data_IF_548719622936
#
_entry.id   IF_548719622936
#
_cell.length_a   1.000
_cell.length_b   1.000
_cell.length_c   1.000
_cell.angle_alpha   90.00
_cell.angle_beta   90.00
_cell.angle_gamma   90.00
#
_symmetry.space_group_name_H-M   'P 1'
#
loop_
_entity.id
_entity.type
_entity.pdbx_description
1 polymer ?
#
# COMPACT_ATOMS: atom_id res chain seq x y z
N UNK A 1 0.89 -4.92 -25.88
CA UNK A 1 2.47 -4.73 -25.97
C UNK A 1 3.34 -4.89 -27.42
N UNK A 2 3.05 -5.70 -27.58
CA UNK A 2 3.96 -6.44 -29.08
C UNK A 2 3.22 -5.45 -30.25
N UNK A 3 2.28 -5.42 -30.68
CA UNK A 3 1.52 -4.13 -31.44
C UNK A 3 2.00 -2.73 -31.44
N UNK A 4 1.78 -2.46 -30.08
CA UNK A 4 2.90 -1.03 -30.22
C UNK A 4 4.03 -0.89 -30.60
N UNK A 5 4.92 -1.93 -30.03
CA UNK A 5 6.68 -2.32 -30.33
C UNK A 5 6.53 -2.39 -31.57
N UNK A 6 6.06 -3.07 -32.28
CA UNK A 6 5.88 -3.19 -33.90
C UNK A 6 5.65 -2.08 -34.53
N UNK A 7 4.62 -1.32 -34.09
CA UNK A 7 4.21 0.20 -34.72
C UNK A 7 5.38 0.81 -34.61
N UNK A 8 6.01 0.70 -33.10
CA UNK A 8 6.89 2.20 -33.03
C UNK A 8 8.15 1.57 -33.42
N UNK A 9 8.59 0.66 -33.64
CA UNK A 9 9.81 0.12 -34.52
C UNK A 9 9.41 0.80 -35.87
N UNK A 10 8.64 -0.04 -36.32
CA UNK A 10 8.34 0.46 -38.02
C UNK A 10 8.31 1.96 -38.23
N UNK A 11 7.30 2.89 -37.45
CA UNK A 11 7.55 4.63 -37.31
C UNK A 11 8.67 4.73 -37.22
N UNK A 12 9.72 4.36 -36.56
CA UNK A 12 11.16 4.52 -36.10
C UNK A 12 12.18 4.35 -37.07
N UNK A 13 11.84 3.58 -38.26
CA UNK A 13 12.55 3.23 -39.55
C UNK A 13 12.05 3.84 -40.74
N UNK A 14 10.86 4.86 -40.15
CA UNK A 14 10.32 6.05 -41.25
C UNK A 14 10.22 7.19 -40.79
N UNK A 15 10.68 7.44 -39.62
CA UNK A 15 10.17 8.91 -38.94
C UNK A 15 9.15 9.29 -39.19
N UNK A 16 8.75 8.69 -39.04
CA UNK A 16 7.13 8.62 -38.92
C UNK A 16 5.81 8.47 -37.73
N UNK A 17 5.82 9.05 -37.06
CA UNK A 17 4.99 8.53 -35.69
C UNK A 17 3.40 8.39 -35.49
N UNK A 18 2.61 9.19 -36.49
CA UNK A 18 1.50 9.99 -36.81
C UNK A 18 0.30 8.68 -36.62
N UNK A 19 0.98 7.70 -36.98
CA UNK A 19 -0.02 6.16 -37.15
C UNK A 19 0.30 5.52 -35.81
N UNK A 20 1.36 5.88 -34.62
CA UNK A 20 1.50 4.75 -32.55
C UNK A 20 0.28 5.60 -32.13
N UNK A 21 -0.30 5.10 -31.94
CA UNK A 21 -1.28 5.72 -30.94
C UNK A 21 -0.49 5.96 -29.32
N UNK A 22 -1.03 6.71 -28.67
CA UNK A 22 -0.57 6.72 -27.43
C UNK A 22 1.12 7.30 -27.28
N UNK A 23 1.13 7.97 -27.63
CA UNK A 23 2.59 8.40 -27.95
C UNK A 23 2.72 10.09 -28.01
N UNK A 24 3.51 10.47 -27.10
CA UNK A 24 3.56 12.16 -27.10
C UNK A 24 5.06 12.36 -27.66
N UNK A 25 5.55 13.09 -28.52
CA UNK A 25 7.16 13.09 -29.10
C UNK A 25 6.99 15.03 -29.36
N UNK A 26 8.25 15.42 -29.48
CA UNK A 26 8.74 16.72 -30.64
C UNK A 26 8.59 16.32 -32.07
N UNK A 27 7.81 17.18 -32.60
CA UNK A 27 8.37 17.16 -33.96
C UNK A 27 9.76 18.20 -34.32
N UNK A 28 9.88 17.69 -35.36
CA UNK A 28 10.91 18.78 -36.04
C UNK A 28 11.10 20.44 -35.87
N UNK A 29 9.89 20.32 -35.12
CA UNK A 29 10.08 22.39 -34.94
C UNK A 29 9.75 22.66 -33.59
N UNK A 30 9.89 21.50 -32.61
CA UNK A 30 9.94 21.34 -31.17
C UNK A 30 8.55 21.60 -30.63
N UNK A 31 7.75 21.03 -31.62
CA UNK A 31 6.31 20.92 -31.17
C UNK A 31 5.84 19.94 -30.95
N UNK A 32 5.42 20.12 -29.26
CA UNK A 32 4.99 18.68 -28.44
C UNK A 32 3.89 18.26 -29.84
N UNK A 33 3.54 16.77 -30.12
CA UNK A 33 2.34 16.12 -30.91
C UNK A 33 2.17 14.94 -29.73
N UNK A 34 0.97 15.03 -29.50
CA UNK A 34 0.42 13.66 -28.79
C UNK A 34 -0.46 12.99 -29.77
N UNK A 35 -0.23 12.00 -29.95
CA UNK A 35 -1.42 10.75 -31.09
C UNK A 35 -2.73 10.55 -29.48
N UNK A 36 -3.93 10.09 -30.37
CA UNK A 36 -5.08 9.53 -30.10
C UNK A 36 -4.70 8.41 -28.97
N UNK A 37 -5.16 8.54 -27.78
CA UNK A 37 -4.99 7.31 -27.09
C UNK A 37 -5.47 6.10 -27.95
N UNK A 38 -4.67 4.66 -27.68
CA UNK A 38 -4.77 3.43 -28.00
C UNK A 38 -6.17 2.75 -27.66
N UNK A 39 -7.08 2.33 -28.22
CA UNK A 39 -8.28 1.78 -27.83
C UNK A 39 -7.85 0.47 -26.82
N UNK A 40 -8.78 0.47 -25.39
CA UNK A 40 -8.63 -0.66 -24.69
C UNK A 40 -8.50 -1.86 -25.37
N UNK A 41 -7.85 -2.37 -24.77
CA UNK A 41 -7.19 -3.90 -24.94
C UNK A 41 -8.65 -4.81 -24.30
N UNK A 42 -8.75 -5.54 -25.20
CA UNK A 42 -9.95 -6.24 -24.51
C UNK A 42 -9.68 -7.01 -22.98
N UNK A 43 -10.78 -7.52 -22.40
CA UNK A 43 -10.67 -8.27 -21.13
C UNK A 43 -9.82 -9.54 -21.10
N UNK A 44 -10.10 -10.19 -21.77
CA UNK A 44 -9.18 -11.53 -22.18
C UNK A 44 -7.35 -11.17 -22.45
N UNK A 45 -7.46 -10.33 -23.06
CA UNK A 45 -5.81 -10.13 -23.82
C UNK A 45 -5.05 -9.35 -22.57
N UNK A 46 -5.54 -8.21 -22.25
CA UNK A 46 -5.17 -7.50 -20.87
C UNK A 46 -4.58 -7.77 -20.01
N UNK A 47 -5.05 -9.62 -19.37
CA UNK A 47 -4.19 -10.19 -18.30
C UNK A 47 -3.94 -11.44 -18.49
N UNK A 48 -3.77 -11.73 -20.22
CA UNK A 48 -2.63 -12.95 -20.64
C UNK A 48 -1.25 -12.77 -20.77
N UNK A 49 -0.50 -12.42 -19.14
CA UNK A 49 0.75 -12.42 -19.26
C UNK A 49 1.55 -13.48 -19.40
N UNK A 50 2.20 -13.42 -20.52
CA UNK A 50 3.24 -14.69 -20.12
C UNK A 50 4.49 -14.71 -19.81
N UNK A 51 4.25 -15.50 -18.34
CA UNK A 51 5.62 -15.62 -17.43
C UNK A 51 6.43 -16.09 -17.96
N UNK A 52 6.56 -17.01 -18.66
CA UNK A 52 7.64 -17.60 -19.41
C UNK A 52 8.43 -17.16 -19.83
N UNK A 53 8.54 -15.91 -20.10
CA UNK A 53 9.44 -14.87 -20.81
C UNK A 53 9.72 -14.53 -19.45
N UNK A 54 9.70 -14.28 -18.40
CA UNK A 54 10.50 -13.88 -17.28
C UNK A 54 11.24 -15.50 -16.79
N UNK A 55 11.00 -16.64 -16.98
CA UNK A 55 11.45 -17.39 -17.24
C UNK A 55 13.11 -17.78 -17.88
N UNK A 56 12.19 -17.32 -19.33
CA UNK A 56 13.67 -17.45 -20.16
C UNK A 56 14.78 -16.48 -19.77
N UNK A 57 14.35 -15.00 -19.48
CA UNK A 57 15.46 -14.23 -18.80
C UNK A 57 15.84 -14.71 -17.56
N UNK A 58 15.56 -15.19 -16.77
CA UNK A 58 16.32 -15.66 -15.43
C UNK A 58 15.44 -14.88 -14.50
N UNK A 59 14.77 -13.93 -14.67
CA UNK A 59 14.01 -13.02 -14.07
C UNK A 59 12.92 -13.50 -12.85
N UNK A 60 12.50 -14.39 -13.26
CA UNK A 60 10.86 -15.07 -12.56
C UNK A 60 11.04 -15.04 -10.86
N UNK A 61 12.38 -15.11 -10.57
CA UNK A 61 12.50 -15.26 -8.79
C UNK A 61 12.39 -13.69 -8.19
N UNK A 62 12.38 -12.74 -9.15
CA UNK A 62 12.19 -10.98 -8.79
C UNK A 62 10.66 -11.16 -8.47
N UNK A 63 10.13 -12.27 -8.89
CA UNK A 63 8.11 -11.85 -8.65
C UNK A 63 7.76 -13.13 -8.24
N UNK A 64 8.24 -13.68 -8.55
CA UNK A 64 8.09 -14.90 -7.35
C UNK A 64 9.06 -15.86 -6.21
N UNK A 65 8.59 -15.47 -5.28
CA UNK A 65 9.96 -15.58 -4.05
C UNK A 65 9.45 -16.44 -3.04
N UNK A 66 10.28 -16.79 -2.32
CA UNK A 66 10.08 -18.17 -1.46
C UNK A 66 9.94 -17.41 -0.62
N UNK A 67 8.89 -18.20 0.09
CA UNK A 67 7.67 -17.82 1.43
C UNK A 67 8.45 -17.67 2.74
N UNK A 68 9.59 -18.46 2.78
CA UNK A 68 10.88 -18.46 4.13
C UNK A 68 11.62 -17.33 4.02
N UNK A 69 11.47 -16.37 2.89
CA UNK A 69 12.16 -15.12 2.61
C UNK A 69 11.56 -13.97 3.99
N UNK A 70 12.60 -13.06 4.14
CA UNK A 70 12.05 -11.73 5.06
C UNK A 70 11.00 -11.01 4.28
N UNK A 71 11.05 -11.01 3.02
CA UNK A 71 10.10 -10.75 1.88
C UNK A 71 8.77 -10.92 1.90
N UNK A 72 8.52 -11.89 2.97
CA UNK A 72 6.95 -12.23 3.32
C UNK A 72 6.41 -11.49 4.28
N UNK A 73 5.86 -10.20 3.98
CA UNK A 73 5.29 -9.63 4.41
C UNK A 73 4.59 -9.89 5.74
N UNK A 74 4.66 -8.92 7.07
CA UNK A 74 3.53 -8.64 8.11
C UNK A 74 2.39 -9.29 8.13
N UNK A 75 1.43 -9.13 6.99
CA UNK A 75 0.26 -9.77 6.94
C UNK A 75 0.12 -11.13 7.04
N UNK A 76 1.40 -12.12 6.49
CA UNK A 76 1.16 -13.47 6.57
C UNK A 76 1.92 -13.82 7.79
N UNK A 77 2.66 -13.11 8.30
CA UNK A 77 3.50 -13.41 9.65
C UNK A 77 2.73 -13.57 10.70
N UNK A 78 1.25 -12.92 10.62
CA UNK A 78 -0.12 -12.49 11.70
C UNK A 78 -0.71 -13.60 11.92
N UNK A 79 -0.65 -14.54 10.80
CA UNK A 79 -1.99 -16.05 10.70
C UNK A 79 -0.88 -17.62 11.04
N UNK A 80 -1.04 -18.00 12.13
CA UNK A 80 -0.67 -18.95 12.57
C UNK A 80 -0.43 -20.23 11.70
N UNK A 81 -1.35 -20.25 10.54
CA UNK A 81 -1.60 -21.31 9.32
C UNK A 81 -0.91 -21.24 8.62
N UNK A 82 0.51 -19.98 8.10
CA UNK A 82 1.62 -20.21 7.64
C UNK A 82 2.60 -21.42 8.06
N UNK A 83 2.25 -21.42 9.58
CA UNK A 83 3.49 -22.45 9.88
C UNK A 83 3.43 -23.98 9.69
N UNK A 84 1.81 -24.15 9.15
CA UNK A 84 1.53 -25.27 8.96
C UNK A 84 2.68 -26.22 8.04
N UNK A 85 2.86 -27.23 7.90
CA UNK A 85 3.88 -28.34 7.56
C UNK A 85 4.10 -27.88 5.95
N UNK A 86 2.87 -28.35 5.23
CA UNK A 86 2.57 -28.15 4.04
C UNK A 86 2.67 -26.80 2.90
N UNK A 87 3.20 -25.91 3.85
CA UNK A 87 3.62 -24.62 3.64
C UNK A 87 5.02 -23.99 3.39
N UNK A 88 5.75 -24.83 4.13
CA UNK A 88 7.29 -24.60 4.71
C UNK A 88 7.89 -24.07 3.17
N UNK A 89 7.49 -24.71 1.97
CA UNK A 89 8.52 -24.79 1.24
C UNK A 89 7.56 -23.48 -0.54
N UNK A 90 6.28 -22.97 0.16
CA UNK A 90 5.29 -22.75 -0.96
C UNK A 90 6.37 -21.39 -1.34
N UNK A 91 6.02 -20.43 -2.37
CA UNK A 91 6.20 -19.76 -2.84
C UNK A 91 4.88 -18.25 -2.55
N UNK A 92 5.24 -16.85 -3.31
CA UNK A 92 4.80 -15.99 -2.65
C UNK A 92 4.89 -15.04 -3.81
N UNK A 93 3.70 -14.92 -4.18
CA UNK A 93 3.62 -13.60 -6.09
C UNK A 93 2.81 -12.38 -5.55
N UNK A 94 2.55 -11.66 -6.55
CA UNK A 94 1.30 -10.75 -6.95
C UNK A 94 0.52 -11.15 -7.77
N UNK A 95 -0.33 -11.10 -7.70
CA UNK A 95 -1.54 -11.11 -9.15
C UNK A 95 -2.72 -10.35 -8.96
N UNK A 96 -3.28 -9.38 -10.01
CA UNK A 96 -3.89 -8.47 -9.79
C UNK A 96 -5.17 -8.92 -10.66
N UNK A 97 -6.47 -9.01 -9.60
CA UNK A 97 -7.54 -8.98 -10.40
C UNK A 97 -8.61 -8.25 -10.96
N UNK A 98 -8.18 -6.95 -11.03
CA UNK A 98 -8.47 -5.91 -11.67
C UNK A 98 -7.44 -4.59 -12.16
N UNK A 99 -8.87 -4.00 -12.95
CA UNK A 99 -7.22 -2.88 -13.21
C UNK A 99 -7.80 -1.71 -13.12
N UNK A 100 -7.72 -0.75 -12.45
CA UNK A 100 -8.00 1.19 -12.87
C UNK A 100 -9.08 1.03 -11.47
N UNK A 101 -10.02 2.45 -10.89
CA UNK A 101 -10.76 2.46 -9.88
C UNK A 101 -11.75 3.65 -10.18
N UNK A 102 -13.22 3.42 -9.72
CA UNK A 102 -14.18 4.17 -9.80
C UNK A 102 -14.23 5.06 -9.08
N UNK A 103 -12.83 5.35 -8.10
CA UNK A 103 -13.03 6.37 -7.78
C UNK A 103 -13.15 7.95 -8.02
N UNK A 104 -13.07 8.78 -7.15
CA UNK A 104 -12.96 10.50 -7.96
C UNK A 104 -12.31 11.32 -6.97
N UNK A 105 -11.02 10.37 -5.61
CA UNK A 105 -10.21 10.72 -4.91
C UNK A 105 -9.06 12.23 -5.50
N UNK A 106 -9.53 13.33 -4.49
CA UNK A 106 -9.20 14.51 -5.21
C UNK A 106 -7.46 14.81 -5.36
N UNK A 107 -6.74 13.74 -4.28
CA UNK A 107 -5.16 13.26 -4.17
C UNK A 107 -4.47 12.44 -5.16
N UNK A 108 -5.55 11.24 -5.53
CA UNK A 108 -5.30 10.19 -6.39
C UNK A 108 -5.48 10.30 -7.91
N UNK A 109 -4.04 9.73 -8.09
CA UNK A 109 -3.83 9.64 -9.54
C UNK A 109 -4.25 7.82 -10.09
N UNK A 110 -5.40 8.16 -11.46
CA UNK A 110 -6.36 6.61 -12.00
C UNK A 110 -5.11 6.76 -13.01
N UNK A 111 -4.49 5.41 -13.24
CA UNK A 111 -4.01 5.07 -14.81
C UNK A 111 -5.38 4.84 -15.48
N UNK A 112 -6.29 4.25 -14.94
CA UNK A 112 -7.38 3.84 -16.08
C UNK A 112 -8.57 4.41 -15.47
N UNK A 113 -9.37 5.36 -16.26
CA UNK A 113 -10.81 5.67 -15.34
C UNK A 113 -12.00 4.02 -15.37
N UNK A 114 -12.45 4.04 -14.24
CA UNK A 114 -13.39 2.94 -14.33
C UNK A 114 -13.02 1.78 -13.47
N UNK A 115 -13.39 0.65 -13.61
CA UNK A 115 -12.45 -0.49 -13.08
C UNK A 115 -13.02 -1.61 -13.79
N UNK A 116 -12.14 -2.60 -14.60
CA UNK A 116 -12.23 -3.99 -14.97
C UNK A 116 -11.67 -5.07 -14.59
N UNK A 117 -12.58 -5.46 -14.18
CA UNK A 117 -12.23 -7.24 -13.21
C UNK A 117 -11.97 -8.01 -14.54
N UNK A 118 -10.63 -9.27 -14.37
CA UNK A 118 -10.39 -9.64 -14.82
C UNK A 118 -11.74 -11.57 -14.40
N UNK A 119 -12.20 -12.01 -15.60
CA UNK A 119 -13.02 -12.84 -15.06
C UNK A 119 -12.57 -14.09 -14.11
N UNK A 120 -13.33 -14.33 -13.34
CA UNK A 120 -12.71 -15.30 -11.66
C UNK A 120 -12.19 -16.59 -12.49
N UNK A 121 -12.56 -17.25 -13.61
CA UNK A 121 -12.39 -18.32 -14.20
C UNK A 121 -11.30 -18.35 -14.60
N UNK A 122 -10.75 -17.07 -15.70
CA UNK A 122 -9.13 -16.84 -16.53
C UNK A 122 -8.25 -16.45 -15.14
N UNK A 123 -8.52 -15.48 -13.63
CA UNK A 123 -7.65 -15.58 -12.95
C UNK A 123 -7.27 -16.72 -12.09
N UNK A 124 -8.39 -17.67 -12.24
CA UNK A 124 -8.37 -19.52 -11.40
C UNK A 124 -6.86 -19.56 -12.11
N UNK A 125 -7.62 -19.92 -13.71
CA UNK A 125 -6.20 -20.94 -14.60
C UNK A 125 -5.20 -20.55 -14.38
N UNK A 126 -4.69 -18.93 -14.30
CA UNK A 126 -3.48 -18.52 -14.23
C UNK A 126 -3.33 -18.58 -13.07
N UNK A 127 -4.16 -18.68 -11.70
CA UNK A 127 -3.22 -18.98 -10.57
C UNK A 127 -2.99 -20.37 -10.60
N UNK A 128 -3.95 -21.67 -11.06
CA UNK A 128 -3.86 -22.92 -10.80
C UNK A 128 -2.59 -23.19 -11.23
N UNK A 129 -2.03 -22.35 -12.52
CA UNK A 129 -0.46 -22.69 -13.34
C UNK A 129 0.74 -21.88 -12.49
N UNK A 130 0.16 -20.85 -11.81
CA UNK A 130 1.21 -20.56 -10.67
C UNK A 130 1.82 -21.80 -9.84
N UNK A 131 0.24 -21.76 -9.61
CA UNK A 131 0.53 -23.02 -8.27
C UNK A 131 1.11 -24.55 -8.68
N UNK A 132 1.20 -24.52 -9.86
CA UNK A 132 1.67 -25.90 -10.63
C UNK A 132 3.09 -25.48 -10.86
N UNK A 133 3.34 -24.87 -11.35
CA UNK A 133 4.83 -24.23 -12.10
C UNK A 133 5.92 -23.73 -10.68
N UNK A 134 5.10 -22.93 -10.12
CA UNK A 134 6.32 -22.66 -9.38
C UNK A 134 5.96 -23.02 -7.93
N UNK A 135 5.31 -23.74 -7.17
CA UNK A 135 4.98 -23.97 -5.91
C UNK A 135 4.06 -23.40 -5.30
N UNK A 136 3.20 -22.25 -5.63
CA UNK A 136 2.68 -21.13 -4.99
C UNK A 136 1.89 -21.69 -3.63
N UNK A 137 1.72 -20.57 -3.20
CA UNK A 137 0.91 -20.85 -1.74
C UNK A 137 0.66 -19.65 -1.09
N UNK A 138 1.26 -18.67 -1.70
CA UNK A 138 0.79 -17.11 -1.06
C UNK A 138 0.99 -16.46 -2.04
N UNK A 139 -0.52 -15.50 -1.76
CA UNK A 139 -1.02 -14.52 -2.87
C UNK A 139 -1.04 -13.37 -2.09
N UNK A 140 -0.48 -11.92 -2.86
CA UNK A 140 -1.06 -10.68 -2.56
C UNK A 140 -1.69 -10.20 -4.06
N UNK A 141 -2.95 -9.74 -4.09
CA UNK A 141 -3.45 -8.55 -4.67
C UNK A 141 -3.10 -7.13 -4.51
N UNK A 142 -2.72 -6.71 -5.76
CA UNK A 142 -2.03 -5.52 -6.07
C UNK A 142 -3.19 -4.48 -6.69
N UNK A 143 -4.46 -4.75 -6.73
CA UNK A 143 -5.50 -3.86 -6.73
C UNK A 143 -5.49 -2.23 -6.74
N UNK A 144 -5.98 -1.36 -7.49
CA UNK A 144 -6.07 0.18 -6.94
C UNK A 144 -7.44 -0.31 -6.14
N UNK A 145 -8.42 -0.78 -6.92
CA UNK A 145 -9.78 -1.30 -5.91
C UNK A 145 -10.26 -1.99 -6.20
N UNK A 146 -9.96 -3.15 -5.11
CA UNK A 146 -10.37 -4.80 -4.86
C UNK A 146 -11.52 -4.73 -4.25
N UNK A 147 -12.26 -5.66 -4.80
CA UNK A 147 -13.69 -6.18 -4.04
C UNK A 147 -14.75 -5.13 -4.42
N UNK A 148 -14.75 -4.15 -5.31
CA UNK A 148 -15.94 -2.94 -5.61
C UNK A 148 -17.17 -3.79 -6.14
N UNK A 149 -16.94 -4.74 -7.37
CA UNK A 149 -18.09 -6.15 -7.86
C UNK A 149 -17.89 -7.01 -6.66
N UNK A 150 -19.29 -6.99 -5.59
CA UNK A 150 -19.51 -7.90 -4.82
C UNK A 150 -19.49 -9.33 -5.51
N UNK A 151 -20.28 -9.60 -6.55
CA UNK A 151 -20.90 -10.80 -7.08
C UNK A 151 -18.98 -11.43 -7.79
N UNK A 152 -18.35 -10.74 -7.92
CA UNK A 152 -17.03 -10.98 -8.50
C UNK A 152 -16.35 -11.56 -7.49
N UNK A 153 -16.22 -10.75 -6.47
CA UNK A 153 -15.06 -11.38 -4.94
C UNK A 153 -16.23 -12.35 -4.25
N UNK A 154 -17.61 -12.53 -4.63
CA UNK A 154 -17.86 -13.83 -3.72
C UNK A 154 -17.61 -15.04 -4.12
N UNK A 155 -17.58 -15.04 -5.63
CA UNK A 155 -16.98 -16.09 -6.36
C UNK A 155 -15.41 -16.01 -6.76
N UNK A 156 -14.29 -15.33 -6.21
CA UNK A 156 -12.93 -15.33 -6.29
C UNK A 156 -13.17 -16.25 -4.91
N UNK A 157 -13.87 -15.66 -3.57
CA UNK A 157 -13.41 -16.23 -2.27
C UNK A 157 -13.87 -17.86 -2.74
N UNK A 158 -14.81 -18.14 -3.00
CA UNK A 158 -15.42 -19.36 -3.24
C UNK A 158 -14.46 -20.39 -4.37
N UNK A 159 -13.89 -19.84 -5.04
CA UNK A 159 -12.71 -20.63 -5.86
C UNK A 159 -11.58 -20.56 -5.24
N UNK A 160 -11.15 -19.51 -4.21
CA UNK A 160 -9.50 -19.48 -3.42
C UNK A 160 -9.63 -20.62 -2.44
N UNK A 161 -10.93 -20.66 -1.76
CA UNK A 161 -11.28 -21.99 -1.00
C UNK A 161 -11.29 -23.33 -1.21
N UNK A 162 -11.19 -23.66 -2.45
CA UNK A 162 -10.91 -24.79 -3.22
C UNK A 162 -9.45 -24.78 -2.87
N UNK A 163 -8.26 -24.41 -3.24
CA UNK A 163 -7.11 -23.93 -2.99
C UNK A 163 -5.96 -24.10 -2.14
N UNK A 164 -6.46 -23.80 -0.95
CA UNK A 164 -5.82 -24.01 0.19
C UNK A 164 -4.84 -22.91 0.37
N UNK A 165 -5.00 -21.96 -0.24
CA UNK A 165 -4.42 -20.89 -0.88
C UNK A 165 -4.37 -19.78 0.69
N UNK A 166 -3.24 -19.48 1.52
CA UNK A 166 -3.25 -17.75 2.02
C UNK A 166 -3.13 -16.67 1.23
N UNK A 167 -3.51 -15.82 1.35
CA UNK A 167 -3.98 -14.69 0.37
C UNK A 167 -4.16 -12.69 1.16
N UNK A 168 -3.66 -11.85 0.76
CA UNK A 168 -3.72 -10.67 1.34
C UNK A 168 -4.55 -9.94 0.00
N UNK A 169 -5.37 -8.67 0.50
CA UNK A 169 -5.73 -7.71 -0.40
C UNK A 169 -5.18 -6.24 0.10
N UNK A 170 -5.03 -5.59 -0.82
CA UNK A 170 -4.60 -3.93 -0.29
C UNK A 170 -5.98 -3.37 -1.08
N UNK A 171 -6.04 -1.68 -0.96
CA UNK A 171 -6.65 -1.16 -2.09
C UNK A 171 -8.34 -1.29 -2.31
N UNK A 172 -8.96 -2.08 -1.12
CA UNK A 172 -10.23 -2.10 -0.55
C UNK A 172 -10.86 -0.92 0.34
N UNK A 173 -11.92 -0.89 0.03
CA UNK A 173 -12.77 0.54 0.40
C UNK A 173 -13.76 0.11 1.27
N UNK A 174 -13.50 0.24 2.71
CA UNK A 174 -14.64 0.35 3.94
C UNK A 174 -15.68 0.28 3.43
N UNK A 175 -16.49 1.29 2.16
CA UNK A 175 -18.14 1.24 1.82
C UNK A 175 -18.43 0.10 0.71
N UNK A 176 -17.59 -1.00 0.69
CA UNK A 176 -17.63 -2.30 0.10
C UNK A 176 -18.22 -3.47 0.83
N UNK A 177 -17.04 -3.37 2.17
CA UNK A 177 -17.21 -4.32 3.26
C UNK A 177 -18.66 -4.53 3.78
N UNK A 178 -18.62 -6.00 4.87
CA UNK A 178 -19.85 -6.24 5.66
C UNK A 178 -19.24 -6.99 6.41
N UNK A 179 -19.69 -7.59 7.61
CA UNK A 179 -18.70 -9.02 8.47
C UNK A 179 -19.16 -10.13 7.75
N UNK A 180 -20.59 -10.00 6.87
CA UNK A 180 -20.33 -11.99 6.00
C UNK A 180 -19.53 -11.77 5.15
N UNK A 181 -19.14 -10.46 4.69
CA UNK A 181 -18.30 -10.80 3.30
C UNK A 181 -16.70 -10.81 3.75
N UNK A 182 -16.60 -10.19 4.94
CA UNK A 182 -15.18 -10.26 5.82
C UNK A 182 -15.01 -11.79 6.13
N UNK A 183 -16.27 -12.56 6.80
CA UNK A 183 -16.15 -13.83 7.00
C UNK A 183 -15.67 -14.43 6.11
N UNK A 184 -16.30 -14.41 4.89
CA UNK A 184 -16.60 -14.96 3.69
C UNK A 184 -15.14 -15.06 3.24
N UNK A 185 -14.02 -14.19 2.97
CA UNK A 185 -12.98 -13.61 2.58
C UNK A 185 -11.77 -14.81 3.68
N UNK A 186 -12.08 -14.34 4.94
CA UNK A 186 -11.61 -15.28 5.63
C UNK A 186 -11.62 -16.83 6.07
N UNK A 187 -12.87 -17.40 5.24
CA UNK A 187 -12.76 -18.75 5.26
C UNK A 187 -12.57 -18.97 3.65
N UNK A 188 -12.25 -18.45 2.75
CA UNK A 188 -11.35 -18.35 1.63
C UNK A 188 -9.89 -18.65 1.90
N UNK A 189 -8.71 -18.48 3.10
CA UNK A 189 -8.13 -18.46 3.31
C UNK A 189 -7.26 -16.51 3.20
N UNK A 190 -8.18 -15.89 2.80
CA UNK A 190 -8.11 -14.39 3.07
C UNK A 190 -7.04 -14.11 4.82
N UNK A 191 -6.01 -13.47 4.83
CA UNK A 191 -5.25 -13.15 6.08
C UNK A 191 -5.51 -11.93 6.62
N UNK A 192 -4.99 -11.01 5.91
CA UNK A 192 -5.19 -9.29 5.56
C UNK A 192 -5.54 -8.64 4.75
N UNK A 193 -6.31 -7.33 5.14
CA UNK A 193 -7.37 -6.68 4.21
C UNK A 193 -6.45 -5.14 4.37
N UNK A 194 -6.03 -4.83 3.83
CA UNK A 194 -5.38 -3.48 4.01
C UNK A 194 -6.45 -2.08 3.02
N UNK A 195 -6.78 -1.15 3.62
CA UNK A 195 -8.19 -0.36 3.96
C UNK A 195 -7.33 1.53 3.20
N UNK A 196 -7.42 1.68 2.46
CA UNK A 196 -7.11 3.62 2.40
C UNK A 196 -8.41 3.56 2.83
N UNK A 197 -8.20 4.29 4.30
CA UNK A 197 -9.19 4.80 5.30
C UNK A 197 -9.17 6.35 5.02
N UNK A 198 -7.20 6.64 4.77
CA UNK A 198 -7.46 8.64 4.30
C UNK A 198 -7.07 9.44 5.86
N UNK A 199 -8.16 9.27 7.06
CA UNK A 199 -8.65 10.46 7.70
C UNK A 199 -9.69 9.87 8.81
N UNK A 200 -9.67 9.81 10.09
CA UNK A 200 -10.55 10.02 10.76
C UNK A 200 -11.72 10.98 10.39
N UNK A 201 -11.64 12.26 10.05
CA UNK A 201 -12.35 13.21 10.26
C UNK A 201 -13.54 13.05 8.76
N UNK A 202 -14.90 13.44 9.20
CA UNK A 202 -15.55 13.67 8.08
C UNK A 202 -15.16 14.37 7.05
N UNK A 203 -15.13 16.23 7.57
CA UNK A 203 -15.20 16.98 6.79
C UNK A 203 -13.79 16.75 5.86
N UNK A 204 -12.69 15.79 6.10
CA UNK A 204 -11.45 15.50 5.47
C UNK A 204 -12.12 14.75 4.35
N UNK A 205 -12.71 13.14 4.78
CA UNK A 205 -13.17 12.55 3.93
C UNK A 205 -13.94 13.36 2.67
N UNK A 206 -14.79 14.17 2.95
CA UNK A 206 -15.71 14.94 1.78
C UNK A 206 -14.55 15.80 0.88
N UNK A 207 -13.66 16.51 1.39
CA UNK A 207 -12.39 17.21 0.76
C UNK A 207 -11.79 16.04 -0.16
N UNK A 208 -11.64 15.03 0.32
CA UNK A 208 -10.58 14.60 -0.44
C UNK A 208 -11.78 13.81 -1.41
N UNK A 209 -12.90 13.99 -1.57
CA UNK A 209 -14.19 12.66 -2.59
C UNK A 209 -13.61 11.42 -2.43
N UNK A 210 -13.58 11.35 -1.06
CA UNK A 210 -13.67 9.64 -0.60
C UNK A 210 -14.82 8.79 -0.52
N UNK A 211 -15.83 9.22 -0.69
CA UNK A 211 -17.22 8.76 -0.72
C UNK A 211 -17.30 7.91 0.33
N UNK A 212 -16.92 7.91 1.66
CA UNK A 212 -16.66 7.07 2.67
C UNK A 212 -17.24 7.83 3.97
N UNK A 213 -17.55 7.32 5.09
CA UNK A 213 -17.88 8.03 6.00
C UNK A 213 -16.94 7.78 7.38
N UNK A 214 -16.62 8.36 8.68
CA UNK A 214 -15.49 7.76 9.49
C UNK A 214 -16.17 6.82 10.39
N UNK A 215 -17.55 6.38 10.06
CA UNK A 215 -17.97 5.48 10.96
C UNK A 215 -17.87 4.26 9.93
N UNK A 216 -17.80 4.26 8.93
CA UNK A 216 -17.61 3.38 8.28
C UNK A 216 -16.10 2.65 8.40
N UNK A 217 -15.07 3.63 8.57
CA UNK A 217 -13.40 3.44 8.74
C UNK A 217 -13.61 2.90 9.89
N UNK A 218 -14.46 3.18 11.21
CA UNK A 218 -14.21 2.36 12.79
C UNK A 218 -15.28 0.85 12.53
N UNK A 219 -16.06 0.63 11.82
CA UNK A 219 -16.49 -0.47 11.32
C UNK A 219 -15.46 -1.05 10.97
N UNK A 220 -15.15 -0.79 10.01
CA UNK A 220 -14.12 -1.65 9.32
C UNK A 220 -13.46 -2.39 10.00
N UNK A 221 -12.54 -1.53 10.62
CA UNK A 221 -11.31 -2.01 11.97
C UNK A 221 -11.92 -2.64 12.42
N UNK A 222 -13.51 -2.37 13.24
CA UNK A 222 -13.71 -3.77 14.58
C UNK A 222 -14.29 -5.02 13.67
N UNK A 223 -15.05 -4.89 12.02
CA UNK A 223 -15.52 -5.91 11.88
C UNK A 223 -13.68 -7.06 11.32
N UNK A 224 -13.04 -6.32 10.85
CA UNK A 224 -11.70 -6.96 10.19
C UNK A 224 -11.06 -7.84 11.91
N UNK A 225 -10.79 -6.91 12.91
CA UNK A 225 -10.37 -7.35 13.52
C UNK A 225 -11.57 -8.74 14.57
N UNK A 226 -12.16 -8.54 14.91
CA UNK A 226 -13.29 -9.33 14.91
C UNK A 226 -13.03 -10.93 14.51
N UNK A 227 -12.84 -10.94 13.05
CA UNK A 227 -12.60 -11.95 12.18
C UNK A 227 -11.11 -12.31 12.41
N UNK A 228 -10.45 -11.76 13.46
CA UNK A 228 -8.69 -12.15 13.56
C UNK A 228 -7.89 -12.13 12.24
N UNK A 229 -8.21 -11.05 11.47
CA UNK A 229 -7.57 -10.54 10.02
C UNK A 229 -6.99 -9.80 10.40
N UNK A 230 -5.56 -9.45 9.78
CA UNK A 230 -4.63 -8.13 10.09
C UNK A 230 -4.91 -7.61 9.01
N UNK A 231 -4.98 -6.25 9.81
CA UNK A 231 -5.25 -4.95 8.78
C UNK A 231 -4.20 -3.73 9.22
N UNK A 232 -3.63 -3.42 8.11
CA UNK A 232 -2.70 -1.52 8.54
C UNK A 232 -3.29 -0.51 8.26
N UNK A 233 -3.92 0.74 9.04
CA UNK A 233 -4.74 1.90 8.51
C UNK A 233 -3.87 2.51 7.71
N UNK A 234 -3.98 2.67 6.58
CA UNK A 234 -3.42 3.79 5.70
C UNK A 234 -4.50 5.36 5.78
N UNK A 235 -3.29 6.44 6.18
CA UNK A 235 -3.45 7.85 6.05
C UNK A 235 -3.27 8.36 4.97
N UNK A 236 -3.61 9.52 5.14
CA UNK A 236 -3.16 10.75 4.06
C UNK A 236 -3.56 12.13 4.63
N UNK A 237 -2.40 12.68 5.03
CA UNK A 237 -2.72 13.92 6.45
C UNK A 237 -1.45 14.82 5.24
N UNK A 238 -1.90 16.18 6.21
CA UNK A 238 -1.38 17.57 4.74
C UNK A 238 -1.99 17.90 3.30
N UNK A 239 -3.66 17.47 3.73
CA UNK A 239 -4.48 18.11 2.62
C UNK A 239 -5.11 19.54 2.57
N UNK A 240 -5.71 19.79 1.87
CA UNK A 240 -6.06 21.47 1.84
C UNK A 240 -7.02 21.10 2.82
N UNK A 241 -7.07 22.19 3.34
CA UNK A 241 -8.21 21.83 4.47
C UNK A 241 -8.18 21.41 5.49
N UNK A 242 -7.33 20.92 5.98
CA UNK A 242 -6.65 19.94 7.84
C UNK A 242 -6.04 21.10 8.58
N UNK A 243 -6.63 20.79 9.87
CA UNK A 243 -6.49 21.49 10.58
C UNK A 243 -6.51 20.78 12.01
N UNK A 244 -5.46 21.25 13.45
CA UNK A 244 -5.57 20.44 14.11
C UNK A 244 -6.60 19.76 14.90
N UNK A 245 -8.02 19.77 14.81
CA UNK A 245 -9.55 19.50 15.20
C UNK A 245 -9.59 17.74 14.40
N UNK A 246 -8.97 18.39 12.96
CA UNK A 246 -9.39 17.16 12.11
C UNK A 246 -8.12 15.90 11.99
N UNK A 247 -6.79 16.79 12.55
CA UNK A 247 -5.81 15.99 12.74
C UNK A 247 -6.20 14.94 14.24
N UNK A 248 -6.90 15.57 15.22
CA UNK A 248 -6.91 15.16 16.66
C UNK A 248 -8.14 14.05 15.99
N UNK A 249 -9.35 14.19 15.05
CA UNK A 249 -10.28 13.25 14.70
C UNK A 249 -9.66 11.62 14.00
N UNK A 250 -8.74 12.08 13.11
CA UNK A 250 -7.92 11.38 12.36
C UNK A 250 -6.84 10.47 13.87
N UNK A 251 -6.61 11.19 14.48
CA UNK A 251 -5.71 10.35 15.86
C UNK A 251 -7.09 9.43 16.74
N UNK A 252 -8.33 10.00 16.78
CA UNK A 252 -8.96 9.14 17.42
C UNK A 252 -9.54 8.08 16.80
N UNK A 253 -9.22 8.20 15.64
CA UNK A 253 -9.58 6.53 14.49
C UNK A 253 -8.29 5.64 15.14
N UNK A 254 -7.61 6.59 15.18
CA UNK A 254 -5.87 5.29 15.58
C UNK A 254 -6.05 4.56 16.91
N UNK A 255 -6.62 5.68 17.48
CA UNK A 255 -6.99 4.91 18.86
C UNK A 255 -7.65 4.16 18.81
N UNK A 256 -9.12 4.09 18.49
CA UNK A 256 -10.31 3.14 18.50
C UNK A 256 -9.36 1.89 17.65
N UNK A 257 -8.34 1.61 16.69
CA UNK A 257 -7.74 0.55 16.28
C UNK A 257 -6.94 0.09 16.95
N UNK A 258 -6.25 0.55 18.12
CA UNK A 258 -5.40 -0.33 18.51
C UNK A 258 -6.08 -0.87 20.20
N UNK A 259 -7.04 -0.09 19.96
CA UNK A 259 -8.16 -0.43 21.55
C UNK A 259 -9.27 -1.87 21.30
N UNK A 260 -8.92 -2.39 19.66
CA UNK A 260 -9.67 -3.25 19.37
C UNK A 260 -9.38 -4.79 20.27
N UNK A 261 -7.90 -4.73 20.02
CA UNK A 261 -7.67 -6.04 20.58
C UNK A 261 -6.25 -6.06 20.78
N UNK A 262 -5.13 -6.98 21.92
CA UNK A 262 -4.13 -6.59 22.45
C UNK A 262 -2.93 -7.13 21.02
N UNK A 263 -3.71 -7.87 19.92
CA UNK A 263 -2.64 -8.48 18.87
C UNK A 263 -2.44 -7.41 17.57
N UNK A 264 -2.99 -6.53 18.02
CA UNK A 264 -2.92 -4.99 16.90
C UNK A 264 -1.49 -4.70 17.51
N UNK A 265 -1.00 -4.76 16.33
CA UNK A 265 0.71 -3.57 15.81
C UNK A 265 0.50 -2.09 16.03
N UNK A 266 0.86 -1.52 17.56
CA UNK A 266 0.34 0.00 17.04
C UNK A 266 0.95 0.43 16.63
N UNK A 267 2.36 0.27 15.48
CA UNK A 267 2.91 0.79 14.23
C UNK A 267 2.25 0.23 13.27
N UNK A 268 1.14 -0.22 12.98
CA UNK A 268 0.09 -0.87 12.15
C UNK A 268 -0.72 0.19 11.17
N UNK A 269 0.06 1.39 11.13
CA UNK A 269 -0.57 2.85 10.61
C UNK A 269 0.48 3.13 9.57
N UNK A 270 -0.08 3.60 8.27
CA UNK A 270 0.77 4.13 7.47
C UNK A 270 0.38 5.41 7.09
N UNK A 271 1.03 6.43 7.21
CA UNK A 271 1.00 8.26 7.43
C UNK A 271 1.51 8.49 5.97
N UNK A 272 0.62 8.74 4.99
CA UNK A 272 1.76 9.21 4.23
C UNK A 272 1.45 10.93 3.82
N UNK A 273 2.07 12.06 3.46
CA UNK A 273 2.09 13.26 3.47
C UNK A 273 1.15 13.19 1.77
N UNK A 274 -0.10 14.07 1.42
CA UNK A 274 -0.39 14.55 0.11
C UNK A 274 0.37 14.95 -0.69
N UNK A 275 0.54 14.07 -1.85
CA UNK A 275 1.24 14.43 -3.31
C UNK A 275 0.36 14.99 -4.27
N UNK A 276 0.95 16.06 -4.81
CA UNK A 276 0.36 16.38 -5.49
C UNK A 276 0.78 16.03 -7.23
N UNK A 277 -0.21 15.03 -7.45
CA UNK A 277 0.52 14.41 -8.37
C UNK A 277 -0.34 14.36 -9.79
N UNK A 278 0.39 14.56 -10.87
CA UNK A 278 -0.02 15.23 -12.17
C UNK A 278 -1.51 14.02 -12.92
N UNK A 279 -2.63 14.92 -13.08
CA UNK A 279 -3.87 14.43 -13.47
C UNK A 279 -4.62 14.77 -12.07
N UNK A 280 -4.64 15.24 -10.72
CA UNK A 280 -5.46 15.04 -9.88
C UNK A 280 -5.56 16.75 -9.77
N UNK A 281 -6.84 16.56 -8.86
CA UNK A 281 -7.12 17.84 -8.55
C UNK A 281 -6.33 18.84 -7.73
N UNK A 282 -5.71 17.58 -6.96
CA UNK A 282 -4.24 18.33 -6.13
C UNK A 282 -3.50 19.06 -6.65
N UNK A 283 -2.95 17.96 -7.92
CA UNK A 283 -1.59 19.21 -8.87
C UNK A 283 -2.23 20.20 -9.22
N UNK A 284 -3.53 20.28 -10.02
CA UNK A 284 -3.89 21.68 -10.67
C UNK A 284 -4.23 22.75 -9.48
N UNK A 285 -4.27 22.40 -8.28
CA UNK A 285 -4.45 23.47 -7.14
C UNK A 285 -3.01 24.19 -6.90
N UNK A 286 -2.12 23.01 -6.58
CA UNK A 286 -0.51 23.75 -6.26
C UNK A 286 -0.17 24.30 -7.28
N UNK A 287 -0.36 23.91 -9.02
CA UNK A 287 -0.11 25.07 -9.97
C UNK A 287 -1.01 25.59 -10.19
N UNK A 288 -1.95 26.16 -10.31
CA UNK A 288 -2.80 27.23 -9.73
C UNK A 288 -2.60 28.23 -8.59
N UNK A 289 -1.86 27.69 -7.57
CA UNK A 289 -1.31 28.81 -6.31
C UNK A 289 0.40 29.05 -6.53
N UNK A 290 1.02 28.50 -7.84
CA UNK A 290 2.04 28.92 -7.95
C UNK A 290 3.32 27.88 -7.63
N UNK A 291 2.96 26.68 -6.80
CA UNK A 291 4.09 25.90 -5.81
C UNK A 291 4.82 24.88 -7.11
N UNK A 292 4.25 24.99 -7.91
CA UNK A 292 4.45 24.17 -10.03
C UNK A 292 4.23 25.36 -10.73
N UNK A 293 5.65 25.36 -11.07
CA UNK A 293 5.87 26.61 -11.93
C UNK A 293 5.22 26.06 -13.49
N UNK A 294 4.58 26.93 -14.64
CA UNK A 294 4.29 26.97 -15.31
C UNK A 294 4.57 26.42 -17.13
N UNK A 295 6.22 26.62 -16.76
CA UNK A 295 7.16 26.19 -18.11
C UNK A 295 7.31 24.90 -17.85
N UNK A 296 7.49 23.68 -18.81
CA UNK A 296 7.79 22.74 -18.64
C UNK A 296 9.03 21.73 -17.80
N UNK A 297 9.92 23.18 -17.72
CA UNK A 297 11.05 22.98 -16.95
C UNK A 297 10.87 22.78 -15.47
N UNK A 298 9.60 23.74 -15.43
CA UNK A 298 9.47 23.20 -14.10
C UNK A 298 8.20 22.44 -13.29
N UNK A 299 7.80 22.39 -14.20
CA UNK A 299 6.95 20.86 -13.98
C UNK A 299 8.13 19.60 -13.94
N UNK A 300 8.58 19.10 -14.79
CA UNK A 300 9.86 17.80 -15.01
C UNK A 300 10.28 18.35 -13.72
N UNK A 301 11.09 19.27 -13.42
CA UNK A 301 12.08 19.68 -12.15
C UNK A 301 10.63 19.14 -10.30
N UNK A 302 9.76 19.47 -10.50
CA UNK A 302 8.95 19.05 -9.92
C UNK A 302 8.65 17.24 -9.51
N UNK A 303 8.56 16.88 -10.59
CA UNK A 303 8.72 15.44 -11.18
C UNK A 303 9.51 14.66 -10.96
N UNK A 304 10.81 15.01 -10.71
CA UNK A 304 12.16 14.27 -10.11
C UNK A 304 11.82 14.53 -8.92
N UNK A 305 11.95 15.67 -8.31
CA UNK A 305 11.82 15.95 -7.21
C UNK A 305 10.94 14.77 -6.32
N UNK A 306 9.66 14.66 -6.72
CA UNK A 306 9.14 13.42 -6.19
C UNK A 306 9.07 11.81 -6.54
N UNK A 307 9.97 11.84 -8.00
CA UNK A 307 9.84 10.66 -8.44
C UNK A 307 10.37 9.37 -7.31
N UNK A 308 11.74 9.60 -6.79
CA UNK A 308 12.62 8.94 -5.78
C UNK A 308 12.14 8.93 -4.65
N UNK A 309 11.01 9.45 -4.35
CA UNK A 309 11.05 9.96 -3.04
C UNK A 309 9.71 9.01 -2.22
N UNK A 310 9.59 8.44 -0.76
CA UNK A 310 8.76 8.00 0.11
C UNK A 310 7.54 9.17 0.15
N UNK A 311 5.96 9.02 0.01
CA UNK A 311 5.35 9.62 0.11
C UNK A 311 5.12 10.19 1.73
N UNK A 312 5.49 9.36 2.62
CA UNK A 312 5.68 9.20 4.57
C UNK A 312 6.91 10.47 4.37
N UNK A 313 7.93 11.13 3.33
CA UNK A 313 9.13 11.58 3.80
C UNK A 313 8.37 13.37 3.82
N UNK A 314 8.46 13.90 5.06
CA UNK A 314 7.63 15.28 5.38
C UNK A 314 8.51 16.18 4.24
N UNK A 315 9.94 16.09 3.70
CA UNK A 315 10.14 17.06 2.76
C UNK A 315 9.71 17.30 1.29
N UNK A 316 9.13 16.36 0.70
CA UNK A 316 8.75 16.13 -0.75
C UNK A 316 7.36 16.66 -0.84
N UNK A 317 6.48 17.15 -0.12
CA UNK A 317 5.25 17.47 -0.09
C UNK A 317 5.01 18.58 -0.45
N UNK A 318 3.81 19.60 -1.01
CA UNK A 318 3.82 20.65 -1.15
C UNK A 318 3.18 21.12 -0.06
N UNK A 319 2.72 22.26 0.88
CA UNK A 319 2.12 22.16 1.76
C UNK A 319 0.63 23.17 1.24
N UNK A 320 -0.03 22.66 1.44
CA UNK A 320 -1.11 23.29 0.36
C UNK A 320 -2.21 23.70 1.48
N UNK A 321 -1.88 23.58 2.98
CA UNK A 321 -2.81 23.83 4.17
C UNK A 321 -2.53 25.74 4.93
N UNK A 322 -3.04 26.09 5.39
CA UNK A 322 -2.54 27.26 6.23
C UNK A 322 -2.07 27.30 7.30
N UNK A 323 -1.34 26.24 7.50
CA UNK A 323 -0.52 26.36 8.51
C UNK A 323 1.38 25.80 8.25
N UNK A 324 2.12 26.47 9.37
CA UNK A 324 3.19 26.00 9.23
C UNK A 324 3.96 24.51 8.88
N UNK A 325 5.12 24.82 8.23
CA UNK A 325 5.51 23.63 7.54
C UNK A 325 5.72 22.59 8.89
N UNK A 326 6.44 23.10 9.92
CA UNK A 326 6.59 22.55 11.00
C UNK A 326 5.43 21.79 12.10
N UNK A 327 4.35 22.75 12.04
CA UNK A 327 3.18 21.90 12.78
C UNK A 327 2.67 20.62 11.83
N UNK A 328 2.98 20.27 10.80
CA UNK A 328 2.04 19.36 9.45
C UNK A 328 3.36 17.84 10.03
N UNK A 329 4.63 18.07 10.54
CA UNK A 329 5.76 17.23 10.46
C UNK A 329 5.34 16.75 12.11
N UNK A 330 4.51 17.82 13.03
CA UNK A 330 3.96 17.62 14.78
C UNK A 330 2.93 16.89 14.84
N UNK A 331 1.90 17.09 13.50
CA UNK A 331 0.99 16.22 13.30
C UNK A 331 1.22 14.85 13.21
N UNK A 332 2.02 14.43 12.29
CA UNK A 332 2.71 13.07 11.93
C UNK A 332 3.14 12.48 13.34
N UNK A 333 3.61 13.40 14.14
CA UNK A 333 4.45 12.57 15.51
C UNK A 333 2.86 12.66 16.38
N UNK A 334 2.14 13.54 16.54
CA UNK A 334 0.70 13.73 17.25
C UNK A 334 -0.16 12.43 17.25
N UNK A 335 -0.22 11.63 15.87
CA UNK A 335 -1.03 10.78 15.48
C UNK A 335 -0.49 9.77 16.21
N UNK A 336 1.32 9.43 15.93
CA UNK A 336 1.53 8.36 15.68
C UNK A 336 2.05 7.96 17.64
N UNK A 337 2.09 8.87 18.27
CA UNK A 337 2.16 9.42 20.12
C UNK A 337 0.91 9.00 20.36
N UNK A 338 -0.33 9.19 20.09
CA UNK A 338 -1.41 8.86 20.75
C UNK A 338 -2.08 8.04 20.46
N UNK A 339 -1.46 7.15 18.91
CA UNK A 339 -2.49 5.99 19.13
C UNK A 339 -1.11 4.78 19.46
N UNK A 340 -0.07 4.76 20.15
CA UNK A 340 1.16 3.76 21.15
C UNK A 340 1.22 4.28 22.18
N UNK A 341 0.03 5.69 22.86
CA UNK A 341 -0.11 5.84 24.01
C UNK A 341 -1.73 5.07 24.60
N UNK A 342 -2.41 4.93 23.92
CA UNK A 342 -3.91 4.66 23.51
C UNK A 342 -3.48 2.77 23.88
N UNK A 343 -2.99 2.19 23.21
CA UNK A 343 -2.34 1.16 23.33
C UNK A 343 -1.78 0.84 24.84
N UNK A 344 -0.70 1.40 25.15
CA UNK A 344 -0.17 1.12 26.13
C UNK A 344 -0.74 1.36 27.98
N UNK A 345 -1.45 2.77 27.57
CA UNK A 345 -3.12 3.02 28.59
C UNK A 345 -4.01 1.71 28.78
N UNK A 346 -4.55 1.02 27.42
CA UNK A 346 -5.59 -0.02 27.41
C UNK A 346 -4.57 -1.67 27.79
N UNK A 347 -3.37 -2.03 26.86
CA UNK A 347 -3.26 -3.34 26.98
C UNK A 347 -1.76 -3.54 27.99
N UNK A 348 -1.12 -1.99 28.53
CA UNK A 348 -0.17 -2.62 29.31
C UNK A 348 1.24 -2.08 28.24
N UNK A 349 2.24 -2.03 29.10
CA UNK A 349 3.75 -1.43 28.89
C UNK A 349 4.35 -2.53 28.68
N UNK A 350 4.34 -3.67 29.40
CA UNK A 350 4.89 -4.73 28.80
C UNK A 350 4.71 -5.62 27.34
N UNK A 351 3.25 -5.48 27.44
CA UNK A 351 2.71 -5.82 26.08
C UNK A 351 2.96 -4.98 24.42
N UNK A 352 3.18 -3.58 25.12
CA UNK A 352 3.82 -2.96 23.79
C UNK A 352 5.46 -3.03 23.51
N UNK A 353 5.77 -3.13 24.68
CA UNK A 353 7.51 -3.67 24.37
C UNK A 353 7.52 -4.76 23.96
N UNK A 354 6.70 -5.84 24.18
CA UNK A 354 6.43 -7.08 23.52
C UNK A 354 6.59 -7.19 22.31
N UNK A 355 5.35 -6.24 21.44
CA UNK A 355 4.84 -5.96 20.31
C UNK A 355 5.80 -5.59 19.38
N UNK A 356 6.75 -4.09 19.64
CA UNK A 356 7.62 -3.83 19.39
C UNK A 356 9.34 -4.63 19.24
N UNK A 357 9.15 -5.50 20.21
CA UNK A 357 10.97 -6.46 20.14
C UNK A 357 10.39 -7.12 18.63
N UNK A 358 9.13 -7.89 18.64
CA UNK A 358 8.80 -7.96 17.81
C UNK A 358 9.06 -7.86 16.31
N UNK A 359 8.08 -6.58 15.79
CA UNK A 359 8.48 -5.76 14.87
C UNK A 359 9.85 -5.43 14.49
N UNK A 360 10.91 -5.32 15.62
CA UNK A 360 11.94 -4.79 15.36
C UNK A 360 12.92 -5.88 14.57
N UNK A 361 12.93 -7.27 15.39
CA UNK A 361 13.34 -8.47 14.95
C UNK A 361 12.95 -8.95 13.64
N UNK A 362 11.83 -8.77 12.89
CA UNK A 362 11.37 -8.70 11.47
C UNK A 362 12.56 -7.69 10.64
N UNK A 363 12.58 -6.28 11.21
CA UNK A 363 13.31 -5.09 10.61
C UNK A 363 14.81 -5.48 10.75
N UNK A 364 14.91 -6.02 11.61
CA UNK A 364 16.84 -6.05 11.63
C UNK A 364 17.23 -7.57 11.15
N UNK A 365 16.28 -8.18 11.01
CA UNK A 365 16.48 -9.66 10.15
C UNK A 365 16.46 -9.51 8.72
N UNK A 366 15.75 -8.05 7.84
CA UNK A 366 15.51 -7.81 6.52
C UNK A 366 16.62 -7.41 6.74
N UNK A 367 17.05 -6.25 7.67
CA UNK A 367 18.34 -5.74 7.55
C UNK A 367 19.37 -6.50 7.59
N UNK A 368 19.78 -7.35 8.58
CA UNK A 368 20.60 -8.40 8.26
C UNK A 368 21.18 -9.17 6.98
N UNK A 369 19.68 -9.34 6.54
CA UNK A 369 19.70 -9.72 5.44
C UNK A 369 20.34 -9.22 3.80
N UNK A 370 20.31 -7.82 3.70
CA UNK A 370 20.28 -7.40 3.29
C UNK A 370 22.29 -7.18 3.32
N UNK A 371 22.48 -6.99 4.23
CA UNK A 371 24.00 -7.14 4.99
C UNK A 371 24.46 -8.28 4.88
N UNK A 372 24.45 -9.14 4.50
CA UNK A 372 24.28 -10.81 4.82
C UNK A 372 24.47 -11.38 2.99
N UNK A 373 24.59 -10.79 2.20
CA UNK A 373 24.80 -10.75 0.87
C UNK A 373 26.12 -10.44 0.38
N UNK A 374 26.78 -9.72 1.53
CA UNK A 374 27.59 -9.22 1.81
C UNK A 374 29.43 -9.60 2.98
N UNK A 375 28.50 -10.34 3.76
CA UNK A 375 29.21 -10.72 4.93
C UNK A 375 28.93 -11.62 5.60
N UNK A 376 30.04 -12.31 6.38
CA UNK A 376 29.80 -13.93 6.64
C UNK A 376 28.60 -13.88 7.95
N UNK A 377 28.14 -15.05 8.37
CA UNK A 377 27.06 -15.72 9.08
C UNK A 377 27.45 -15.00 10.71
N UNK A 378 28.11 -14.70 11.07
CA UNK A 378 28.64 -14.67 12.56
C UNK A 378 28.49 -13.13 13.30
N UNK A 379 27.50 -12.41 12.08
CA UNK A 379 27.28 -11.15 12.96
C UNK A 379 26.39 -11.13 13.76
N UNK A 380 25.12 -11.69 13.45
CA UNK A 380 23.79 -11.93 14.32
C UNK A 380 24.15 -12.93 15.65
N UNK A 381 25.00 -14.05 15.73
CA UNK A 381 24.71 -14.10 16.45
C UNK A 381 25.66 -14.25 18.19
N UNK A 382 25.43 -12.99 18.03
CA UNK A 382 26.33 -12.59 19.79
C UNK A 382 24.96 -11.90 20.30
N UNK A 383 24.32 -12.61 21.44
CA UNK A 383 23.62 -12.14 22.54
C UNK A 383 23.37 -10.94 22.71
N UNK A 384 24.77 -10.85 23.03
CA UNK A 384 25.43 -8.95 23.69
C UNK A 384 25.48 -8.00 22.38
N UNK A 385 25.22 -8.12 21.17
CA UNK A 385 24.67 -7.23 20.60
C UNK A 385 23.26 -7.22 20.19
N UNK A 386 22.39 -8.27 20.41
CA UNK A 386 21.22 -8.22 20.29
C UNK A 386 20.78 -7.42 21.71
N UNK A 387 21.42 -7.40 22.83
CA UNK A 387 21.35 -6.48 23.86
C UNK A 387 21.31 -5.45 24.02
N UNK A 388 22.44 -4.82 23.30
CA UNK A 388 23.27 -3.25 23.32
C UNK A 388 21.97 -2.43 21.98
N UNK A 389 21.34 -3.18 21.01
CA UNK A 389 20.50 -2.60 20.45
C UNK A 389 19.08 -2.31 21.25
N UNK A 390 19.07 -3.61 21.93
CA UNK A 390 17.17 -3.27 22.76
C UNK A 390 17.62 -2.38 23.81
N UNK A 391 18.72 -1.97 24.42
CA UNK A 391 18.96 -1.18 25.12
C UNK A 391 19.03 0.12 25.10
N UNK A 392 19.74 0.13 24.04
CA UNK A 392 19.31 1.71 23.04
C UNK A 392 17.71 2.07 22.28
N UNK A 393 17.42 1.03 22.67
CA UNK A 393 15.51 1.24 22.05
C UNK A 393 14.94 1.62 22.96
N UNK A 394 15.07 0.50 24.01
CA UNK A 394 14.66 1.13 25.54
C UNK A 394 15.13 2.74 26.16
N UNK A 395 16.10 3.52 25.71
CA UNK A 395 16.40 4.40 26.23
C UNK A 395 15.58 5.96 26.03
N UNK A 396 15.91 5.43 24.18
CA UNK A 396 14.96 6.45 23.06
C UNK A 396 13.67 6.16 23.64
N UNK A 397 12.95 5.06 23.84
CA UNK A 397 11.50 4.92 24.37
C UNK A 397 11.05 5.22 25.84
N UNK A 398 12.05 5.69 26.55
CA UNK A 398 11.61 6.61 27.79
C UNK A 398 12.13 7.69 27.91
N UNK A 399 12.40 8.40 26.86
CA UNK A 399 12.98 9.60 26.29
C UNK A 399 11.90 9.66 26.11
N UNK A 400 11.16 9.22 24.97
CA UNK A 400 9.94 9.31 24.44
C UNK A 400 8.73 9.57 25.87
N UNK A 401 9.14 9.19 26.46
CA UNK A 401 7.79 8.85 27.34
C UNK A 401 7.99 9.68 28.89
N UNK A 402 9.44 9.99 28.79
CA UNK A 402 9.56 11.51 29.59
C UNK A 402 8.79 12.60 29.18
N UNK A 403 9.02 12.90 27.62
CA UNK A 403 8.59 13.91 27.43
C UNK A 403 6.69 13.78 27.15
N UNK A 404 6.40 12.71 26.61
CA UNK A 404 4.70 12.74 27.03
C UNK A 404 4.62 12.89 28.17
N UNK A 405 4.92 12.79 29.45
CA UNK A 405 4.53 12.94 31.16
C UNK A 405 4.80 14.39 31.38
N UNK A 406 5.70 15.26 30.00
CA UNK A 406 5.73 16.85 30.57
C UNK A 406 4.60 17.31 30.18
N UNK A 407 4.34 17.21 29.01
CA UNK A 407 2.73 17.95 28.17
C UNK A 407 1.51 17.74 29.42
N UNK A 408 1.71 17.06 30.52
CA UNK A 408 0.16 16.24 30.61
C UNK A 408 -0.06 17.05 31.81
N UNK A 409 0.81 17.71 32.58
CA UNK A 409 1.02 18.65 33.68
C UNK A 409 0.30 20.09 33.35
#
# INVERSE_FOLDING_TARGET
AVDFVCRWLTANTKNDFSDVKGLSFLDENGQLIVTPDPEPISKEEVYDIDWSILDDLGQISSYVTRADSTAIDHSFGHDPRRLDTHRKNKTFTFLTGSKGCVARCTFCHRWTKGIRYIPVPIFMKRLDYMIEKYNLGFLSTGDENFGTDRRWLSHFCEEMKKRDMLWRVSGMRVNRITPELISKMKDSGCVSIIYGMESGSQKMLDIMEKVTTSEQNLDAITWTLANKLFTIIQLVIAMPGETPETIKETGDLTCHFVEQTPEVDPNGISINYAQALPGTPLYETARRQGYIGSSVDDEEKYLLEISDRDARDGKTYINLTNYPQLLLEDWYFEICLRTRWAYVRKWGIDRYMNTMLRSLRFKHLKEAQSLVSNVDSGYFASPAREREVLMKMLAIQKLAQQIVLIDLD
#
